data_IF_133188946635
#
_entry.id   IF_133188946635
#
_cell.length_a   1.000
_cell.length_b   1.000
_cell.length_c   1.000
_cell.angle_alpha   90.00
_cell.angle_beta   90.00
_cell.angle_gamma   90.00
#
_symmetry.space_group_name_H-M   'P 1'
#
loop_
_entity.id
_entity.type
_entity.pdbx_description
1 polymer ?
#
# COMPACT_ATOMS: atom_id res chain seq x y z
N UNK A 1 41.72 -27.95 -31.05
CA UNK A 1 40.17 -27.61 -31.01
C UNK A 1 39.69 -27.98 -30.01
N UNK A 2 39.17 -26.82 -28.72
CA UNK A 2 38.35 -26.47 -28.12
C UNK A 2 37.44 -25.66 -27.92
N UNK A 3 36.23 -26.33 -27.73
CA UNK A 3 34.87 -26.13 -27.57
C UNK A 3 34.30 -26.96 -26.30
N UNK A 4 33.80 -26.18 -25.32
CA UNK A 4 33.33 -26.98 -24.07
C UNK A 4 31.93 -26.41 -24.04
N UNK A 5 31.20 -27.55 -23.29
CA UNK A 5 29.75 -27.96 -22.52
C UNK A 5 28.79 -27.00 -22.44
N UNK A 6 27.64 -27.83 -22.81
CA UNK A 6 26.35 -27.46 -22.16
C UNK A 6 25.89 -26.46 -21.11
N UNK A 7 24.64 -26.21 -21.59
CA UNK A 7 23.42 -25.53 -20.85
C UNK A 7 22.67 -25.30 -21.30
N UNK A 8 21.45 -26.92 -21.09
CA UNK A 8 20.22 -26.53 -20.97
C UNK A 8 19.71 -25.49 -20.09
N UNK A 9 19.17 -24.72 -19.85
CA UNK A 9 18.22 -24.15 -18.94
C UNK A 9 16.87 -24.03 -19.46
N UNK A 10 16.15 -24.80 -18.57
CA UNK A 10 14.24 -25.00 -18.63
C UNK A 10 13.88 -23.15 -18.50
N UNK A 11 13.00 -22.79 -19.02
CA UNK A 11 12.31 -21.79 -19.15
C UNK A 11 11.11 -22.37 -18.14
N UNK A 12 11.02 -22.55 -16.99
CA UNK A 12 9.67 -22.58 -16.47
C UNK A 12 9.65 -21.26 -15.64
N UNK A 13 8.34 -20.77 -16.28
CA UNK A 13 7.56 -19.18 -15.55
C UNK A 13 7.70 -18.34 -16.57
N UNK A 14 6.27 -19.04 -17.21
CA UNK A 14 6.15 -17.81 -18.35
C UNK A 14 5.53 -16.73 -16.68
N UNK A 15 5.98 -15.74 -16.88
CA UNK A 15 5.58 -14.68 -16.02
C UNK A 15 4.08 -14.05 -16.33
N UNK A 16 3.38 -14.43 -15.50
CA UNK A 16 1.98 -13.50 -15.94
C UNK A 16 1.56 -12.78 -15.54
N UNK A 17 1.78 -11.62 -16.53
CA UNK A 17 1.91 -10.29 -16.67
C UNK A 17 0.32 -10.25 -16.56
N UNK A 18 -0.83 -9.69 -15.90
CA UNK A 18 -1.92 -9.26 -16.05
C UNK A 18 -1.92 -8.07 -16.66
N UNK A 19 -1.71 -7.99 -17.99
CA UNK A 19 -2.07 -6.78 -18.69
C UNK A 19 -1.83 -5.71 -18.59
N UNK A 20 -0.36 -5.62 -18.27
CA UNK A 20 0.71 -4.39 -17.98
C UNK A 20 0.17 -3.03 -17.47
N UNK A 21 -0.52 -3.23 -16.34
CA UNK A 21 -1.30 -2.15 -15.59
C UNK A 21 -1.34 -2.61 -14.37
N UNK A 22 -0.27 -2.11 -13.23
CA UNK A 22 -0.15 -1.71 -11.92
C UNK A 22 -1.56 -1.36 -11.05
N UNK A 23 -2.39 -1.47 -9.97
CA UNK A 23 -3.86 -0.71 -10.34
C UNK A 23 -2.93 -0.97 -8.36
N UNK A 24 -2.87 0.27 -7.77
CA UNK A 24 -2.43 0.34 -6.39
C UNK A 24 -4.14 0.36 -5.37
N UNK A 25 -4.70 -0.12 -5.86
CA UNK A 25 -6.36 -0.46 -5.35
C UNK A 25 -7.15 0.96 -4.78
N UNK A 26 -7.59 0.99 -3.79
CA UNK A 26 -8.50 2.07 -2.83
C UNK A 26 -7.73 2.35 -2.17
N UNK A 27 -7.39 3.79 -2.30
CA UNK A 27 -6.41 4.56 -1.26
C UNK A 27 -7.72 5.63 -0.21
N UNK A 28 -8.12 5.13 1.09
CA UNK A 28 -8.67 5.75 1.83
C UNK A 28 -8.26 6.74 2.65
N UNK A 29 -8.60 7.76 2.62
CA UNK A 29 -7.87 8.97 3.54
C UNK A 29 -8.97 9.55 4.40
N UNK A 30 -8.55 9.70 5.51
CA UNK A 30 -9.39 11.09 6.04
C UNK A 30 -8.75 12.21 6.97
N UNK A 31 -8.95 13.38 7.32
CA UNK A 31 -8.72 14.60 7.96
C UNK A 31 -9.31 14.61 8.84
N UNK A 32 -8.65 15.48 10.45
CA UNK A 32 -9.22 16.07 11.50
C UNK A 32 -8.64 17.47 11.44
N UNK A 33 -9.45 18.59 11.19
CA UNK A 33 -9.90 19.55 11.57
C UNK A 33 -9.85 20.07 12.93
N UNK A 34 -9.29 21.01 13.31
CA UNK A 34 -9.30 22.42 13.95
C UNK A 34 -10.82 23.18 14.23
N UNK A 35 -10.59 24.02 15.32
CA UNK A 35 -11.83 24.91 15.07
C UNK A 35 -11.46 26.18 14.34
N UNK A 36 -9.96 26.82 14.22
CA UNK A 36 -9.20 27.57 13.43
C UNK A 36 -9.07 27.26 11.52
N UNK A 37 -9.36 26.19 11.42
CA UNK A 37 -9.56 25.43 10.17
C UNK A 37 -7.79 24.91 9.75
N UNK A 38 -7.11 24.87 10.66
CA UNK A 38 -5.63 23.77 10.61
C UNK A 38 -6.25 22.59 10.36
N UNK A 39 -5.21 21.65 9.98
CA UNK A 39 -5.10 20.57 9.30
C UNK A 39 -4.54 19.67 10.47
N UNK A 40 -4.73 19.17 11.42
CA UNK A 40 -4.02 18.49 12.86
C UNK A 40 -3.70 17.59 12.39
N UNK A 41 -4.24 16.41 11.99
CA UNK A 41 -3.80 15.03 10.77
C UNK A 41 -4.44 14.65 10.19
N UNK A 42 -4.26 13.94 9.71
CA UNK A 42 -4.25 12.88 7.92
C UNK A 42 -4.04 11.27 8.50
N UNK A 43 -5.11 11.16 8.25
CA UNK A 43 -5.65 9.17 8.41
C UNK A 43 -5.01 8.82 7.38
N UNK A 44 -4.28 8.16 7.05
CA UNK A 44 -3.77 7.26 5.60
C UNK A 44 -4.36 5.79 5.93
N UNK A 45 -4.68 4.87 5.05
CA UNK A 45 -4.26 3.74 4.41
C UNK A 45 -5.00 3.00 6.01
N UNK A 46 -6.44 3.01 6.28
CA UNK A 46 -7.37 2.47 7.25
C UNK A 46 -7.97 1.76 7.00
N UNK A 47 -8.58 0.11 7.69
CA UNK A 47 -9.64 -0.08 7.14
C UNK A 47 -10.91 0.09 7.59
N UNK A 48 -12.15 0.42 7.06
CA UNK A 48 -13.96 1.11 7.31
C UNK A 48 -13.70 1.18 8.94
N UNK A 49 -13.96 -0.76 9.16
CA UNK A 49 -14.19 -1.07 10.39
C UNK A 49 -13.30 -0.82 11.44
N UNK A 50 -11.84 -0.21 11.61
CA UNK A 50 -11.94 0.29 12.38
C UNK A 50 -11.36 1.77 12.90
N UNK A 51 -11.89 2.69 11.50
CA UNK A 51 -11.62 3.76 11.53
C UNK A 51 -12.15 4.80 13.08
N UNK A 52 -13.11 4.29 13.91
CA UNK A 52 -13.18 4.91 14.97
C UNK A 52 -12.41 4.53 16.45
N UNK A 53 -11.59 3.31 16.09
CA UNK A 53 -10.81 3.40 17.23
C UNK A 53 -9.44 4.11 16.77
N UNK A 54 -9.34 4.03 15.65
CA UNK A 54 -8.17 5.23 15.50
C UNK A 54 -8.18 6.36 15.89
N UNK A 55 -9.36 6.93 15.02
CA UNK A 55 -9.92 8.58 15.57
C UNK A 55 -9.98 8.37 17.37
N UNK A 56 -10.59 7.84 18.14
CA UNK A 56 -10.59 7.55 19.36
C UNK A 56 -9.21 7.93 20.14
N UNK A 57 -8.26 6.69 19.45
CA UNK A 57 -6.77 6.28 20.31
C UNK A 57 -6.10 7.85 20.00
N UNK A 58 -6.23 8.68 18.54
CA UNK A 58 -5.77 9.68 18.36
C UNK A 58 -6.21 11.08 19.22
N UNK A 59 -7.45 10.60 19.72
CA UNK A 59 -8.01 12.08 20.51
C UNK A 59 -7.81 11.71 21.91
N UNK A 60 -7.42 10.37 22.57
CA UNK A 60 -7.02 10.36 23.77
C UNK A 60 -5.63 10.34 24.28
N UNK A 61 -4.38 9.85 23.12
CA UNK A 61 -2.98 10.68 22.83
C UNK A 61 -3.11 11.87 22.77
N UNK A 62 -3.83 12.85 22.00
CA UNK A 62 -3.77 14.39 21.62
C UNK A 62 -4.37 15.19 23.02
N UNK A 63 -5.42 14.65 23.48
CA UNK A 63 -6.30 15.54 24.38
C UNK A 63 -5.29 16.45 25.14
#
# INVERSE_FOLDING_TARGET
MKITRSASSLVFGAKKTFMGKTYDGIHRISFLWDADGKVEHVFDDFKTSNHHDIVLGWLQANA
#
